data_IF_852939231436
#
_entry.id   IF_852939231436
#
_cell.length_a   1.000
_cell.length_b   1.000
_cell.length_c   1.000
_cell.angle_alpha   90.00
_cell.angle_beta   90.00
_cell.angle_gamma   90.00
#
_symmetry.space_group_name_H-M   'P 1'
#
loop_
_entity.id
_entity.type
_entity.pdbx_description
1 polymer ?
#
# COMPACT_ATOMS: atom_id res chain seq x y z
N UNK A 1 -16.01 76.42 -35.82
CA UNK A 1 -17.06 76.05 -36.10
C UNK A 1 -16.92 74.48 -35.27
N UNK A 2 -18.41 74.08 -35.48
CA UNK A 2 -18.33 72.81 -35.19
C UNK A 2 -17.75 71.75 -34.02
N UNK A 3 -18.44 71.78 -32.65
CA UNK A 3 -17.93 70.80 -31.96
C UNK A 3 -18.33 69.37 -32.65
N UNK A 4 -17.92 67.93 -32.48
CA UNK A 4 -18.35 66.92 -32.29
C UNK A 4 -18.56 66.01 -30.92
N UNK A 5 -18.72 65.91 -29.86
CA UNK A 5 -19.08 64.90 -28.81
C UNK A 5 -18.94 63.45 -29.73
N UNK A 6 -17.99 63.01 -29.19
CA UNK A 6 -17.87 61.08 -29.15
C UNK A 6 -18.38 60.53 -28.59
N UNK A 7 -19.16 59.99 -28.02
CA UNK A 7 -19.97 59.16 -26.41
C UNK A 7 -18.90 57.90 -26.61
N UNK A 8 -18.47 57.68 -25.79
CA UNK A 8 -17.82 56.45 -25.65
C UNK A 8 -18.66 55.63 -24.81
N UNK A 9 -19.82 54.31 -25.24
CA UNK A 9 -19.80 53.39 -24.87
C UNK A 9 -19.38 52.59 -23.92
N UNK A 10 -19.22 52.77 -22.61
CA UNK A 10 -18.59 51.78 -21.46
C UNK A 10 -19.27 50.47 -21.54
N UNK A 11 -19.17 48.98 -22.22
CA UNK A 11 -19.59 47.98 -22.21
C UNK A 11 -19.61 47.32 -21.23
N UNK A 12 -20.08 47.16 -19.72
CA UNK A 12 -19.52 46.03 -18.67
C UNK A 12 -20.18 44.73 -19.38
N UNK A 13 -18.84 43.55 -19.17
CA UNK A 13 -19.16 42.64 -19.52
C UNK A 13 -19.25 42.18 -17.81
N UNK A 14 -20.36 41.74 -18.07
CA UNK A 14 -20.35 40.55 -16.50
C UNK A 14 -19.91 39.13 -16.75
N UNK A 15 -18.64 38.91 -16.61
CA UNK A 15 -18.29 37.83 -16.87
C UNK A 15 -18.66 36.83 -15.91
N UNK A 16 -19.88 35.74 -16.27
CA UNK A 16 -20.53 34.88 -15.41
C UNK A 16 -19.65 33.68 -15.41
N UNK A 17 -18.81 33.86 -14.20
CA UNK A 17 -17.54 32.53 -13.93
C UNK A 17 -18.97 31.03 -14.22
N UNK A 18 -18.78 30.71 -15.18
CA UNK A 18 -18.90 29.15 -15.23
C UNK A 18 -18.86 28.01 -13.82
N UNK A 19 -19.84 27.32 -13.01
CA UNK A 19 -19.28 26.62 -12.34
C UNK A 19 -18.32 25.78 -12.52
N UNK A 20 -17.06 25.99 -12.14
CA UNK A 20 -15.97 24.29 -12.56
C UNK A 20 -16.89 23.21 -12.51
N UNK A 21 -16.61 22.73 -13.26
CA UNK A 21 -17.03 21.15 -13.81
C UNK A 21 -15.98 20.53 -13.04
N UNK A 22 -16.45 19.81 -11.53
CA UNK A 22 -15.55 18.78 -10.77
C UNK A 22 -15.36 17.94 -11.98
N UNK A 23 -14.10 17.38 -11.97
CA UNK A 23 -13.03 16.86 -13.29
C UNK A 23 -13.18 15.31 -12.74
N UNK A 24 -14.18 14.91 -12.97
CA UNK A 24 -14.35 13.11 -12.65
C UNK A 24 -13.29 12.31 -13.26
N UNK A 25 -12.62 11.74 -12.95
CA UNK A 25 -11.56 10.82 -13.56
C UNK A 25 -12.27 9.26 -13.18
N UNK A 26 -12.88 8.67 -14.44
CA UNK A 26 -13.11 7.24 -14.22
C UNK A 26 -12.28 6.47 -14.08
N UNK A 27 -12.12 5.67 -12.88
CA UNK A 27 -11.33 4.58 -12.53
C UNK A 27 -11.89 3.55 -13.48
N UNK A 28 -11.20 3.08 -14.67
CA UNK A 28 -11.62 2.14 -15.67
C UNK A 28 -11.38 1.21 -14.46
N UNK A 29 -12.69 -0.23 -14.53
CA UNK A 29 -13.09 -0.90 -13.48
C UNK A 29 -12.28 -1.75 -14.33
N UNK A 30 -11.50 -2.83 -14.43
CA UNK A 30 -10.86 -3.89 -15.26
C UNK A 30 -12.26 -4.97 -15.62
N UNK A 31 -12.36 -4.94 -16.64
CA UNK A 31 -13.21 -6.42 -17.06
C UNK A 31 -11.99 -7.15 -15.95
N UNK A 32 -12.53 -7.30 -14.97
CA UNK A 32 -11.97 -8.81 -14.34
C UNK A 32 -12.41 -10.01 -14.58
N UNK A 33 -11.15 -10.41 -15.58
CA UNK A 33 -11.55 -12.19 -15.91
C UNK A 33 -11.45 -12.36 -14.75
N UNK A 34 -12.21 -13.71 -14.38
CA UNK A 34 -12.82 -14.44 -13.32
C UNK A 34 -11.32 -15.01 -12.81
N UNK A 35 -10.25 -14.94 -12.85
CA UNK A 35 -8.70 -15.08 -13.05
C UNK A 35 -8.02 -14.18 -11.99
N UNK A 36 -8.28 -12.88 -11.94
CA UNK A 36 -7.62 -12.34 -11.04
C UNK A 36 -8.84 -11.11 -10.60
N UNK A 37 -9.97 -11.99 -10.40
CA UNK A 37 -10.94 -11.58 -8.97
C UNK A 37 -10.55 -11.49 -7.75
N UNK A 38 -9.90 -12.54 -7.19
CA UNK A 38 -8.53 -12.28 -5.77
C UNK A 38 -8.10 -11.21 -5.72
N UNK A 39 -7.35 -10.76 -6.39
CA UNK A 39 -7.03 -9.47 -6.22
C UNK A 39 -7.25 -8.28 -6.63
N UNK A 40 -8.16 -7.74 -7.43
CA UNK A 40 -9.10 -6.62 -7.95
C UNK A 40 -10.30 -6.25 -6.06
N UNK A 41 -10.14 -7.22 -5.70
CA UNK A 41 -10.98 -7.41 -4.44
C UNK A 41 -10.43 -8.41 -3.79
N UNK A 42 -9.21 -7.59 -3.42
CA UNK A 42 -7.92 -8.28 -2.24
C UNK A 42 -7.68 -7.30 -1.57
N UNK A 43 -7.59 -7.57 -0.29
CA UNK A 43 -6.93 -6.24 0.79
C UNK A 43 -5.47 -7.74 1.36
N UNK A 44 -4.31 -6.94 1.20
CA UNK A 44 -3.05 -7.13 1.59
C UNK A 44 -2.67 -7.21 3.64
N UNK A 45 -2.36 -8.20 3.93
CA UNK A 45 -1.65 -8.07 5.55
C UNK A 45 -0.26 -8.72 5.35
N UNK A 46 0.19 -7.61 5.69
CA UNK A 46 1.81 -7.21 5.81
C UNK A 46 2.03 -8.42 6.93
N UNK A 47 2.85 -9.32 7.30
CA UNK A 47 3.95 -9.94 8.13
C UNK A 47 5.21 -10.08 8.34
N UNK A 48 5.36 -9.34 9.32
CA UNK A 48 7.07 -9.85 9.51
C UNK A 48 6.83 -10.91 10.76
N UNK A 49 7.36 -12.12 9.88
CA UNK A 49 7.19 -13.26 10.71
C UNK A 49 8.07 -13.54 12.05
N UNK A 50 8.95 -12.65 12.03
CA UNK A 50 10.19 -12.72 13.76
C UNK A 50 9.33 -12.00 14.32
N UNK A 51 8.25 -11.37 14.27
CA UNK A 51 7.73 -10.36 15.36
C UNK A 51 6.16 -10.52 15.47
N UNK A 52 5.84 -11.35 14.32
CA UNK A 52 4.31 -11.79 14.56
C UNK A 52 3.67 -12.55 15.66
N UNK A 53 4.46 -12.63 16.18
CA UNK A 53 4.02 -13.91 17.66
C UNK A 53 4.92 -14.48 18.60
N UNK A 54 5.16 -14.72 19.56
CA UNK A 54 5.86 -14.61 20.90
C UNK A 54 7.32 -15.86 20.28
N UNK A 55 6.18 -17.05 19.48
CA UNK A 55 7.64 -17.53 18.88
C UNK A 55 8.45 -17.42 17.51
N UNK A 56 8.22 -16.03 17.02
CA UNK A 56 8.44 -15.57 16.00
C UNK A 56 8.78 -16.50 14.70
N UNK A 57 7.93 -17.44 14.36
CA UNK A 57 8.04 -18.66 13.17
C UNK A 57 6.96 -19.10 12.60
N UNK A 58 6.92 -19.72 11.96
CA UNK A 58 5.99 -19.94 10.34
C UNK A 58 4.67 -20.73 11.57
N UNK A 59 4.44 -21.43 12.49
CA UNK A 59 3.64 -22.09 13.27
C UNK A 59 3.04 -21.05 13.69
N UNK A 60 3.72 -19.80 14.40
CA UNK A 60 2.87 -18.47 14.79
C UNK A 60 2.09 -18.01 14.06
N UNK A 61 2.45 -18.16 12.48
CA UNK A 61 2.06 -17.46 11.71
C UNK A 61 0.19 -18.15 11.43
N UNK A 62 0.84 -19.47 11.07
CA UNK A 62 -0.56 -21.02 11.11
C UNK A 62 -1.57 -20.01 12.39
N UNK A 63 -1.31 -19.96 13.37
CA UNK A 63 -2.01 -19.42 14.87
C UNK A 63 -2.64 -18.22 14.52
N UNK A 64 -1.89 -17.37 13.74
CA UNK A 64 -2.40 -16.40 13.64
C UNK A 64 -3.12 -16.02 12.68
N UNK A 65 -3.71 -16.53 11.44
CA UNK A 65 -4.19 -17.04 10.31
C UNK A 65 -5.49 -16.48 10.31
N UNK A 66 -6.51 -16.81 11.32
CA UNK A 66 -8.10 -16.76 11.46
C UNK A 66 -7.87 -15.13 11.89
N UNK A 67 -7.01 -14.48 12.97
CA UNK A 67 -7.48 -13.44 13.40
C UNK A 67 -7.15 -11.80 12.13
N UNK A 68 -6.26 -12.63 10.96
CA UNK A 68 -5.25 -12.16 9.99
C UNK A 68 -6.65 -12.07 8.90
N UNK A 69 -7.32 -13.36 8.96
CA UNK A 69 -8.83 -13.33 8.02
C UNK A 69 -10.19 -12.32 8.92
N UNK A 70 -10.19 -12.12 10.02
CA UNK A 70 -11.07 -11.55 10.56
C UNK A 70 -11.27 -10.09 10.37
N UNK A 71 -9.70 -9.99 10.72
CA UNK A 71 -9.91 -8.27 9.68
C UNK A 71 -10.31 -7.59 8.59
N UNK A 72 -11.01 -8.83 7.77
CA UNK A 72 -11.28 -8.59 6.33
C UNK A 72 -10.01 -8.81 5.24
N UNK A 73 -8.70 -8.99 5.40
CA UNK A 73 -7.49 -9.88 4.66
C UNK A 73 -7.72 -10.95 4.10
N UNK A 74 -7.46 -10.65 2.79
CA UNK A 74 -7.29 -11.81 2.08
C UNK A 74 -5.94 -12.72 1.29
N UNK A 75 -4.98 -11.66 1.74
CA UNK A 75 -3.55 -11.91 0.76
C UNK A 75 -2.94 -11.52 2.42
N UNK A 76 -2.42 -12.93 2.17
CA UNK A 76 -0.82 -12.40 3.31
C UNK A 76 0.28 -12.30 2.43
N UNK A 77 0.84 -10.91 2.89
CA UNK A 77 2.47 -10.86 2.58
C UNK A 77 3.48 -11.12 3.56
N UNK A 78 4.20 -12.46 3.37
CA UNK A 78 5.57 -12.60 4.25
C UNK A 78 6.36 -11.42 3.50
N UNK A 79 6.79 -10.97 4.70
CA UNK A 79 8.41 -10.17 4.51
C UNK A 79 9.72 -10.82 4.45
N UNK A 80 10.41 -10.56 3.94
CA UNK A 80 11.58 -11.72 3.49
C UNK A 80 12.04 -13.22 4.53
N UNK A 81 11.76 -14.33 4.06
CA UNK A 81 11.86 -15.69 4.79
C UNK A 81 12.97 -16.36 4.44
N UNK A 82 14.20 -15.75 3.97
CA UNK A 82 15.21 -16.26 3.37
C UNK A 82 16.24 -16.30 5.27
N UNK A 83 17.01 -17.54 4.74
CA UNK A 83 18.51 -16.94 5.69
C UNK A 83 19.00 -15.85 5.48
N UNK A 84 19.23 -15.06 6.58
CA UNK A 84 19.99 -14.10 6.87
C UNK A 84 21.61 -14.00 6.46
N UNK A 85 21.86 -13.09 5.93
CA UNK A 85 23.66 -13.36 6.20
C UNK A 85 24.49 -12.76 6.83
N UNK A 86 25.67 -13.44 7.87
CA UNK A 86 26.10 -12.87 8.61
C UNK A 86 27.60 -11.71 8.33
N UNK A 87 27.77 -12.01 7.06
CA UNK A 87 29.22 -10.57 6.90
C UNK A 87 28.41 -9.65 6.82
N UNK A 88 29.15 -8.42 7.72
CA UNK A 88 28.70 -6.87 7.38
C UNK A 88 27.22 -6.76 8.19
N UNK A 89 26.72 -7.97 8.93
CA UNK A 89 25.42 -7.70 9.52
C UNK A 89 25.12 -6.56 10.26
N UNK A 90 24.02 -6.13 10.34
CA UNK A 90 23.60 -4.93 11.01
C UNK A 90 22.77 -5.78 12.12
N UNK A 91 22.46 -4.93 13.19
CA UNK A 91 21.89 -5.30 14.27
C UNK A 91 22.40 -6.70 14.81
N UNK A 92 21.54 -7.57 15.81
CA UNK A 92 21.54 -8.35 16.53
C UNK A 92 21.37 -9.88 15.19
N UNK A 93 20.46 -9.70 14.55
CA UNK A 93 19.28 -10.75 13.80
C UNK A 93 19.92 -10.31 12.50
N UNK A 94 20.03 -9.13 11.47
CA UNK A 94 20.44 -8.77 10.55
C UNK A 94 19.16 -8.46 9.45
N UNK A 95 19.37 -7.56 8.90
CA UNK A 95 18.10 -7.07 7.87
C UNK A 95 17.78 -8.57 7.14
N UNK A 96 16.58 -8.54 7.05
CA UNK A 96 15.44 -9.61 6.21
C UNK A 96 15.75 -9.28 4.91
N UNK A 97 16.22 -8.24 4.39
CA UNK A 97 16.64 -8.26 2.94
C UNK A 97 18.21 -8.27 2.87
N UNK A 98 18.91 -8.47 3.53
CA UNK A 98 20.10 -9.39 3.40
C UNK A 98 20.36 -10.66 3.39
N UNK A 99 19.43 -11.06 2.00
CA UNK A 99 19.14 -12.33 1.44
C UNK A 99 20.58 -13.58 1.22
N UNK A 100 20.98 -14.36 2.23
CA UNK A 100 22.51 -15.28 1.52
C UNK A 100 21.96 -16.86 1.00
N UNK A 101 20.48 -17.50 0.85
CA UNK A 101 19.93 -18.29 -0.23
C UNK A 101 18.64 -17.88 -0.51
N UNK A 102 18.28 -17.88 -1.63
CA UNK A 102 16.92 -17.50 -2.00
C UNK A 102 16.08 -18.57 -2.28
N UNK A 103 16.70 -19.77 -2.29
CA UNK A 103 15.83 -20.74 -2.37
C UNK A 103 15.86 -21.66 -0.82
N UNK A 104 16.41 -21.22 0.18
CA UNK A 104 16.11 -21.79 1.66
C UNK A 104 15.31 -20.30 2.42
N UNK A 105 14.64 -21.15 3.41
CA UNK A 105 13.81 -20.46 4.83
C UNK A 105 14.68 -20.13 5.75
N UNK A 106 14.49 -18.93 6.34
CA UNK A 106 15.45 -18.76 7.44
C UNK A 106 15.43 -19.65 8.89
N UNK A 107 16.16 -20.51 9.30
CA UNK A 107 16.16 -21.70 10.23
C UNK A 107 15.30 -20.74 11.29
N UNK A 108 15.34 -19.87 11.58
CA UNK A 108 14.07 -18.69 12.73
C UNK A 108 12.89 -19.17 12.61
N UNK A 109 12.56 -19.03 11.45
CA UNK A 109 10.67 -19.01 11.20
C UNK A 109 10.91 -20.93 10.67
N UNK A 110 11.61 -21.63 11.18
CA UNK A 110 11.29 -23.24 10.85
C UNK A 110 12.22 -23.72 9.71
N UNK A 111 11.32 -24.60 8.89
CA UNK A 111 11.76 -25.44 7.93
C UNK A 111 11.09 -25.41 6.95
N UNK A 112 11.22 -26.16 5.38
CA UNK A 112 10.72 -25.46 4.06
C UNK A 112 9.89 -26.66 4.80
N UNK A 113 9.45 -27.29 5.31
CA UNK A 113 7.91 -28.43 5.66
C UNK A 113 7.31 -27.19 6.01
N UNK A 114 7.68 -26.67 7.02
CA UNK A 114 6.65 -25.45 7.90
C UNK A 114 6.29 -24.21 7.46
N UNK A 115 6.88 -23.89 6.36
CA UNK A 115 6.59 -23.21 5.20
C UNK A 115 5.35 -23.56 4.26
N UNK A 116 5.61 -24.66 3.87
CA UNK A 116 4.44 -25.55 2.77
C UNK A 116 3.72 -25.67 3.85
N UNK A 117 3.66 -25.81 5.28
CA UNK A 117 2.20 -25.48 6.00
C UNK A 117 1.21 -24.60 5.74
N UNK A 118 2.17 -23.76 6.23
CA UNK A 118 1.76 -22.12 6.43
C UNK A 118 1.11 -21.59 5.06
N UNK A 119 1.41 -22.20 3.64
CA UNK A 119 0.73 -22.22 2.39
C UNK A 119 -0.63 -22.67 2.17
N UNK A 120 -0.41 -24.39 2.63
CA UNK A 120 -1.69 -24.95 2.84
C UNK A 120 -2.73 -24.40 3.98
N UNK A 121 -2.38 -23.74 4.99
CA UNK A 121 -2.92 -23.31 5.87
C UNK A 121 -3.96 -22.09 5.44
N UNK A 122 -3.27 -21.15 4.87
CA UNK A 122 -3.89 -19.98 4.16
C UNK A 122 -4.56 -20.51 2.94
N UNK A 123 -4.35 -20.99 2.32
CA UNK A 123 -5.19 -21.66 1.21
C UNK A 123 -6.59 -22.17 1.43
N UNK A 124 -6.20 -22.99 2.97
CA UNK A 124 -7.28 -23.92 3.15
C UNK A 124 -8.42 -22.74 3.94
N UNK A 125 -8.50 -21.52 4.12
CA UNK A 125 -9.03 -21.02 4.62
C UNK A 125 -9.59 -19.47 3.08
N UNK A 126 -8.98 -19.78 2.25
CA UNK A 126 -9.45 -19.38 1.16
C UNK A 126 -8.88 -17.64 1.14
N UNK A 127 -7.53 -18.18 1.69
CA UNK A 127 -6.44 -16.72 1.46
C UNK A 127 -5.64 -16.78 1.20
N UNK A 128 -4.97 -15.73 0.02
CA UNK A 128 -3.73 -15.84 -0.73
C UNK A 128 -2.17 -15.85 -0.24
N UNK A 129 -0.97 -16.50 -0.27
CA UNK A 129 -0.06 -16.26 0.20
C UNK A 129 1.59 -15.65 -1.08
N UNK A 130 2.17 -14.44 -0.51
CA UNK A 130 3.04 -13.83 -1.46
C UNK A 130 4.23 -13.43 -0.71
N UNK A 131 5.36 -13.88 -0.77
CA UNK A 131 5.86 -13.44 -0.32
C UNK A 131 7.21 -11.89 -1.19
N UNK A 132 7.89 -11.64 -0.07
CA UNK A 132 8.78 -10.68 -0.90
C UNK A 132 10.19 -11.25 -1.61
N UNK A 133 10.82 -10.73 -2.36
CA UNK A 133 11.42 -10.93 -3.22
C UNK A 133 12.25 -9.70 -3.46
N UNK A 134 13.59 -10.23 -3.23
CA UNK A 134 14.87 -9.19 -2.94
C UNK A 134 15.49 -9.27 -4.11
N UNK A 135 15.16 -8.24 -5.33
CA UNK A 135 16.00 -8.88 -6.91
C UNK A 135 17.46 -7.57 -7.18
N UNK A 136 17.47 -6.78 -6.05
CA UNK A 136 18.45 -5.76 -6.31
C UNK A 136 19.61 -6.03 -5.80
N UNK A 137 19.77 -6.80 -4.62
CA UNK A 137 21.25 -6.98 -3.93
C UNK A 137 20.79 -8.63 -3.02
N UNK A 138 22.00 -8.71 -2.95
CA UNK A 138 21.57 -9.80 -1.87
C UNK A 138 22.85 -9.52 -0.35
N UNK A 139 22.98 -10.51 0.86
CA UNK A 139 24.16 -10.43 1.28
C UNK A 139 25.84 -10.52 1.30
N UNK A 140 26.60 -10.24 2.01
CA UNK A 140 27.69 -10.26 1.30
C UNK A 140 28.01 -11.65 1.12
N UNK A 141 27.57 -12.61 2.26
CA UNK A 141 28.09 -14.15 2.05
C UNK A 141 27.25 -15.13 1.70
N UNK A 142 26.14 -14.23 0.47
CA UNK A 142 25.15 -14.99 -0.52
C UNK A 142 25.83 -16.00 -0.88
N UNK A 143 25.35 -17.00 -0.78
CA UNK A 143 25.89 -18.62 -1.82
C UNK A 143 26.10 -18.31 -3.15
N UNK A 144 25.90 -17.19 -4.06
CA UNK A 144 26.35 -16.65 -5.23
C UNK A 144 27.47 -16.35 -5.47
N UNK A 145 27.70 -15.41 -4.02
CA UNK A 145 29.44 -14.73 -4.43
C UNK A 145 30.38 -15.53 -4.17
N UNK A 146 30.14 -16.77 -4.01
CA UNK A 146 31.31 -17.57 -4.33
C UNK A 146 31.03 -18.64 -5.52
N UNK A 147 29.48 -19.31 -5.23
CA UNK A 147 29.35 -19.97 -6.76
C UNK A 147 29.70 -19.22 -8.48
N UNK A 148 28.94 -18.07 -8.32
CA UNK A 148 28.96 -16.84 -9.65
C UNK A 148 29.40 -15.71 -9.19
N UNK A 149 30.59 -15.83 -8.77
CA UNK A 149 31.44 -14.56 -8.26
C UNK A 149 30.99 -13.20 -9.60
N UNK A 150 30.64 -13.51 -10.89
CA UNK A 150 30.12 -13.24 -11.76
C UNK A 150 28.61 -12.46 -11.76
N UNK A 151 27.79 -12.51 -10.78
CA UNK A 151 26.61 -12.32 -11.12
C UNK A 151 26.47 -10.62 -9.95
N UNK A 152 27.94 -10.36 -9.51
CA UNK A 152 27.92 -8.84 -8.88
C UNK A 152 29.19 -7.63 -9.11
N UNK A 153 28.08 -6.53 -9.35
CA UNK A 153 28.95 -5.45 -9.76
C UNK A 153 30.32 -5.44 -8.33
N UNK A 154 31.65 -5.08 -9.10
CA UNK A 154 32.65 -4.69 -8.97
C UNK A 154 33.33 -3.36 -8.25
N UNK A 155 33.73 -3.10 -7.32
CA UNK A 155 34.41 -2.06 -7.72
C UNK A 155 35.86 -1.76 -8.13
N UNK A 156 36.89 -0.57 -8.43
CA UNK A 156 37.72 -0.27 -9.40
C UNK A 156 39.05 -1.25 -8.05
N UNK A 157 38.65 -1.83 -7.12
CA UNK A 157 39.98 -2.64 -6.30
C UNK A 157 39.14 -4.12 -7.11
N UNK A 158 38.53 -4.38 -7.63
CA UNK A 158 37.67 -5.97 -7.89
C UNK A 158 37.03 -6.54 -6.66
N UNK A 159 36.71 -5.52 -5.53
CA UNK A 159 35.84 -5.49 -4.70
C UNK A 159 34.09 -5.62 -4.80
N UNK A 160 33.38 -6.67 -3.86
CA UNK A 160 31.93 -6.50 -3.99
C UNK A 160 31.42 -4.91 -3.81
N UNK A 161 30.40 -4.06 -4.38
CA UNK A 161 30.06 -2.62 -4.00
C UNK A 161 28.71 -2.90 -3.39
N UNK A 162 28.16 -1.82 -2.64
CA UNK A 162 26.79 -1.46 -2.07
C UNK A 162 25.66 -1.36 -3.14
N UNK A 163 25.17 -1.23 -3.12
CA UNK A 163 23.89 -0.98 -3.99
C UNK A 163 23.63 0.61 -4.78
N UNK A 164 23.66 1.17 -5.91
CA UNK A 164 23.48 1.91 -5.85
C UNK A 164 21.86 2.92 -6.14
N UNK A 165 21.53 4.14 -5.50
CA UNK A 165 20.37 4.87 -5.95
C UNK A 165 19.92 5.01 -7.49
N UNK A 166 18.83 5.46 -7.50
CA UNK A 166 18.46 5.89 -8.96
C UNK A 166 19.02 7.26 -9.28
N UNK A 167 20.06 7.35 -8.80
CA UNK A 167 20.81 8.51 -9.29
C UNK A 167 22.36 8.48 -9.69
N UNK A 168 22.68 6.72 -9.12
CA UNK A 168 23.74 6.29 -9.43
C UNK A 168 24.53 6.30 -8.06
N UNK A 169 24.31 7.36 -7.22
CA UNK A 169 24.88 7.30 -5.74
C UNK A 169 24.74 5.94 -4.71
N UNK A 170 26.20 5.39 -4.78
CA UNK A 170 25.81 4.18 -3.52
C UNK A 170 25.01 4.85 -2.16
N UNK A 171 24.83 3.88 -2.17
CA UNK A 171 23.78 3.77 -0.94
C UNK A 171 24.45 3.47 0.58
N UNK A 172 23.72 3.77 1.51
CA UNK A 172 24.18 3.36 3.09
C UNK A 172 24.00 1.73 3.22
N UNK A 173 23.26 1.37 2.74
CA UNK A 173 23.22 -0.16 3.00
C UNK A 173 24.13 -0.55 2.61
N UNK A 174 24.63 -0.87 3.67
CA UNK A 174 26.57 -1.46 3.93
C UNK A 174 26.30 -2.86 4.03
N UNK A 175 25.01 -3.54 4.29
CA UNK A 175 24.77 -4.93 4.81
C UNK A 175 24.48 -5.70 3.23
N UNK A 176 24.59 -5.19 2.13
CA UNK A 176 24.09 -5.78 0.90
C UNK A 176 25.35 -5.87 -0.17
N UNK A 177 25.36 -6.65 -0.81
CA UNK A 177 26.36 -6.22 -2.55
C UNK A 177 24.97 -6.34 -3.53
N UNK A 178 25.92 -5.30 -4.59
CA UNK A 178 25.02 -4.91 -5.62
C UNK A 178 25.08 -6.31 -6.52
N UNK A 179 23.84 -6.57 -6.99
CA UNK A 179 24.06 -7.82 -8.25
C UNK A 179 23.96 -7.12 -9.49
N UNK A 180 24.49 -7.34 -10.44
CA UNK A 180 25.11 -6.89 -12.43
C UNK A 180 24.10 -7.70 -12.98
N UNK A 181 23.15 -6.80 -13.39
CA UNK A 181 21.72 -7.40 -14.01
C UNK A 181 22.34 -7.56 -16.16
N UNK A 182 23.33 -6.59 -16.25
CA UNK A 182 23.93 -6.91 -17.13
C UNK A 182 24.31 -8.71 -17.73
N UNK A 183 24.56 -9.12 -16.89
CA UNK A 183 24.93 -10.68 -16.97
C UNK A 183 24.05 -11.32 -16.92
N UNK A 184 23.18 -12.45 -18.05
CA UNK A 184 22.41 -12.85 -18.81
C UNK A 184 21.84 -14.50 -17.87
N UNK A 185 23.17 -14.69 -17.13
CA UNK A 185 23.54 -15.79 -15.88
C UNK A 185 22.75 -15.36 -15.22
N UNK A 186 22.96 -14.08 -14.82
CA UNK A 186 21.91 -13.99 -13.37
C UNK A 186 20.44 -13.81 -13.88
N UNK A 187 20.62 -13.02 -14.76
CA UNK A 187 18.45 -13.21 -14.39
C UNK A 187 18.13 -14.07 -15.18
N UNK A 188 18.76 -15.30 -15.72
CA UNK A 188 18.45 -16.58 -15.47
C UNK A 188 18.32 -17.29 -14.56
N UNK A 189 19.28 -17.32 -13.53
CA UNK A 189 19.07 -18.14 -12.25
C UNK A 189 18.28 -16.91 -11.45
N UNK A 190 18.35 -15.77 -11.63
CA UNK A 190 17.10 -14.98 -10.67
C UNK A 190 15.78 -15.64 -10.90
N UNK A 191 15.40 -15.73 -12.62
CA UNK A 191 13.83 -16.12 -12.94
C UNK A 191 13.92 -17.44 -12.08
N UNK A 192 14.63 -18.24 -12.26
CA UNK A 192 14.56 -19.82 -11.68
C UNK A 192 14.27 -20.06 -10.77
N UNK A 193 15.21 -18.77 -9.21
CA UNK A 193 14.98 -18.71 -8.38
C UNK A 193 13.26 -18.63 -7.63
N UNK A 194 12.61 -17.49 -8.74
CA UNK A 194 11.25 -16.82 -8.63
C UNK A 194 10.61 -18.46 -8.69
N UNK A 195 10.82 -19.38 -9.85
CA UNK A 195 10.08 -20.24 -10.09
C UNK A 195 9.46 -21.22 -9.59
N UNK A 196 10.92 -21.75 -8.72
CA UNK A 196 11.26 -22.21 -7.46
C UNK A 196 9.56 -21.96 -6.24
N UNK A 197 9.44 -20.62 -5.81
CA UNK A 197 8.85 -20.51 -5.01
C UNK A 197 7.73 -20.68 -5.49
N UNK A 198 7.24 -20.14 -6.63
CA UNK A 198 5.83 -20.29 -7.39
C UNK A 198 5.05 -21.52 -7.54
N UNK A 199 6.40 -22.67 -8.32
CA UNK A 199 5.99 -23.64 -8.83
C UNK A 199 5.95 -25.00 -7.87
N UNK A 200 7.16 -25.00 -7.05
CA UNK A 200 7.15 -25.77 -6.31
C UNK A 200 6.93 -25.50 -4.92
N UNK A 201 7.09 -24.43 -4.23
CA UNK A 201 6.40 -23.76 -2.71
C UNK A 201 5.04 -23.69 -3.24
N UNK A 202 4.23 -23.10 -4.33
CA UNK A 202 2.50 -22.92 -4.30
C UNK A 202 2.42 -21.79 -3.82
N UNK A 203 3.77 -20.64 -3.57
CA UNK A 203 3.07 -19.31 -3.60
C UNK A 203 2.12 -18.67 -4.60
N UNK A 204 1.44 -17.65 -4.48
CA UNK A 204 0.27 -16.63 -4.94
C UNK A 204 1.20 -15.70 -5.41
N UNK A 205 2.58 -15.11 -5.87
CA UNK A 205 2.91 -13.96 -6.32
C UNK A 205 4.05 -13.94 -4.85
N UNK A 206 4.44 -12.45 -5.48
CA UNK A 206 5.79 -11.51 -5.02
C UNK A 206 5.22 -10.01 -5.02
N UNK A 207 5.62 -9.38 -3.98
CA UNK A 207 6.16 -8.02 -3.62
C UNK A 207 7.58 -8.13 -4.05
N UNK A 208 8.02 -7.09 -4.66
CA UNK A 208 9.35 -7.30 -5.45
C UNK A 208 10.06 -5.69 -4.62
N UNK A 209 10.85 -6.12 -4.19
CA UNK A 209 11.46 -5.05 -3.13
C UNK A 209 12.51 -4.31 -4.16
N UNK A 210 12.43 -2.65 -3.37
CA UNK A 210 13.57 -2.14 -4.55
C UNK A 210 13.00 -1.88 -6.05
N UNK A 211 12.01 -2.25 -6.33
CA UNK A 211 12.23 -2.92 -7.86
C UNK A 211 11.97 -2.06 -9.27
N UNK A 212 12.40 -0.44 -8.80
CA UNK A 212 12.70 0.50 -9.72
C UNK A 212 14.28 0.67 -9.54
N UNK A 213 15.06 0.11 -8.99
CA UNK A 213 16.09 -0.19 -8.80
C UNK A 213 16.77 -1.37 -9.84
N UNK A 214 16.06 -2.10 -10.28
CA UNK A 214 16.27 -2.80 -11.19
C UNK A 214 16.47 -2.86 -12.47
N UNK A 215 16.80 -2.96 -13.59
CA UNK A 215 16.98 -2.76 -14.88
C UNK A 215 15.16 -3.07 -15.39
N UNK A 216 14.79 -2.06 -16.02
CA UNK A 216 13.40 -2.15 -17.04
C UNK A 216 13.40 -3.58 -17.99
N UNK A 217 14.34 -4.07 -18.28
CA UNK A 217 14.52 -5.04 -19.54
C UNK A 217 14.78 -6.42 -18.22
N UNK A 218 14.91 -6.18 -17.26
CA UNK A 218 14.96 -7.68 -16.63
C UNK A 218 13.49 -8.21 -16.23
N UNK A 219 12.20 -6.89 -16.07
CA UNK A 219 11.25 -7.06 -15.45
C UNK A 219 9.96 -7.23 -16.75
N UNK A 220 10.91 -6.98 -18.23
CA UNK A 220 9.93 -7.53 -19.48
C UNK A 220 10.69 -9.02 -19.97
N UNK A 221 11.43 -9.29 -19.75
CA UNK A 221 11.99 -10.47 -19.44
C UNK A 221 11.21 -11.59 -18.55
N UNK A 222 11.30 -10.97 -17.53
CA UNK A 222 10.96 -12.09 -16.15
C UNK A 222 9.55 -12.48 -16.09
N UNK A 223 8.43 -11.12 -15.85
CA UNK A 223 7.36 -11.26 -15.21
C UNK A 223 6.51 -12.36 -16.41
N UNK A 224 6.49 -12.13 -17.65
CA UNK A 224 5.79 -13.24 -18.16
C UNK A 224 6.42 -14.98 -18.44
N UNK A 225 7.63 -14.80 -18.28
CA UNK A 225 8.04 -16.90 -18.03
C UNK A 225 7.41 -16.68 -16.31
N UNK A 226 7.48 -16.34 -15.23
CA UNK A 226 6.51 -16.44 -14.10
C UNK A 226 5.32 -17.06 -14.42
N UNK A 227 4.61 -15.94 -15.26
CA UNK A 227 3.12 -16.40 -15.47
C UNK A 227 2.98 -17.58 -16.03
N UNK A 228 4.01 -17.67 -17.66
CA UNK A 228 3.70 -19.04 -18.18
C UNK A 228 4.29 -20.42 -16.92
N UNK A 229 5.17 -20.19 -16.04
CA UNK A 229 5.24 -21.29 -15.23
C UNK A 229 4.33 -21.92 -14.65
N UNK A 230 2.93 -20.93 -14.17
CA UNK A 230 2.25 -21.48 -13.68
C UNK A 230 0.60 -21.46 -14.14
N UNK A 231 -0.48 -21.97 -14.09
CA UNK A 231 -1.16 -22.18 -14.75
C UNK A 231 -2.49 -21.34 -13.91
N UNK A 232 -1.97 -20.75 -13.06
CA UNK A 232 -2.99 -19.69 -12.88
C UNK A 232 -2.54 -18.29 -12.17
N UNK A 233 -3.59 -17.32 -11.97
CA UNK A 233 -2.99 -15.46 -11.26
C UNK A 233 -2.56 -15.64 -10.68
N UNK A 234 -0.91 -15.00 -10.65
CA UNK A 234 -0.30 -14.24 -9.45
C UNK A 234 -0.47 -13.01 -9.61
N UNK A 235 -0.12 -12.37 -8.31
CA UNK A 235 0.02 -10.89 -8.20
C UNK A 235 1.55 -10.82 -8.07
N UNK A 236 2.09 -9.95 -8.63
CA UNK A 236 3.51 -9.53 -8.54
C UNK A 236 2.75 -8.07 -7.84
N UNK A 237 3.75 -7.60 -7.17
CA UNK A 237 3.36 -5.83 -6.23
C UNK A 237 5.06 -5.57 -6.40
N UNK A 238 4.75 -4.69 -6.86
CA UNK A 238 6.13 -4.08 -7.36
C UNK A 238 6.10 -2.41 -5.97
N UNK A 239 7.38 -2.87 -5.19
CA UNK A 239 7.47 -1.83 -4.24
C UNK A 239 8.57 -0.51 -5.07
N UNK A 240 7.69 0.35 -5.75
CA UNK A 240 7.82 1.16 -6.30
C UNK A 240 6.84 1.97 -6.75
N UNK A 241 6.84 3.33 -6.93
CA UNK A 241 5.78 3.91 -7.50
C UNK A 241 5.45 5.15 -8.77
N UNK A 242 6.46 4.30 -9.50
CA UNK A 242 6.15 5.01 -11.10
C UNK A 242 5.10 3.88 -11.72
N UNK A 243 4.37 4.23 -12.47
CA UNK A 243 2.97 3.60 -13.42
C UNK A 243 3.62 2.73 -14.52
N UNK A 244 5.17 3.23 -14.66
CA UNK A 244 5.92 2.27 -16.07
C UNK A 244 5.74 0.89 -15.48
N UNK A 245 5.81 0.77 -14.10
CA UNK A 245 6.18 -0.89 -13.66
C UNK A 245 4.61 -1.60 -14.11
N UNK A 246 3.29 -1.29 -14.14
CA UNK A 246 2.43 -1.98 -14.89
C UNK A 246 2.65 -1.92 -16.28
N UNK A 247 3.44 -1.26 -17.01
CA UNK A 247 3.62 -1.53 -18.56
C UNK A 247 4.60 -3.55 -18.39
N UNK A 248 4.98 -3.13 -17.27
CA UNK A 248 6.18 -5.01 -17.62
C UNK A 248 5.56 -5.80 -17.24
N UNK A 249 3.80 -5.52 -16.38
CA UNK A 249 3.33 -6.79 -15.64
C UNK A 249 3.11 -6.49 -14.91
N UNK A 250 3.19 -5.35 -13.97
CA UNK A 250 3.22 -5.76 -12.48
C UNK A 250 1.61 -5.31 -12.32
N UNK A 251 0.35 -6.00 -11.31
CA UNK A 251 -0.78 -5.59 -11.06
C UNK A 251 -0.70 -4.70 -10.36
N UNK A 252 0.25 -4.34 -9.04
CA UNK A 252 0.30 -2.90 -8.44
C UNK A 252 1.54 -2.52 -8.15
N UNK A 253 1.63 -1.25 -7.56
CA UNK A 253 2.55 -0.41 -7.29
C UNK A 253 2.33 0.39 -5.82
N UNK A 254 3.26 0.65 -5.29
CA UNK A 254 3.39 1.09 -4.43
C UNK A 254 2.64 3.29 -4.40
N UNK A 255 1.87 3.72 -3.24
CA UNK A 255 1.00 4.62 -3.06
C UNK A 255 1.65 5.77 -2.69
N UNK A 256 3.57 6.03 -3.10
CA UNK A 256 4.38 6.77 -2.15
C UNK A 256 3.62 8.02 -2.30
N UNK A 257 3.71 8.50 -3.32
CA UNK A 257 2.83 10.36 -3.34
C UNK A 257 1.97 10.66 -2.72
N UNK A 258 0.94 9.47 -2.55
CA UNK A 258 -0.47 10.16 -1.82
C UNK A 258 0.21 9.53 -0.34
N UNK A 259 1.00 8.90 0.14
CA UNK A 259 1.73 8.39 1.53
C UNK A 259 2.29 9.81 1.61
N UNK A 260 3.16 10.45 0.97
CA UNK A 260 3.80 11.79 1.23
C UNK A 260 3.29 12.60 1.55
N UNK A 261 2.02 13.45 0.69
CA UNK A 261 1.01 14.10 0.93
C UNK A 261 0.22 13.84 2.03
N UNK A 262 -0.61 12.84 2.58
CA UNK A 262 -0.75 12.59 3.25
C UNK A 262 -0.33 12.73 4.98
N UNK A 263 1.41 12.89 4.86
CA UNK A 263 2.32 13.08 5.67
C UNK A 263 2.26 14.59 6.07
N UNK A 264 2.47 15.29 4.80
CA UNK A 264 2.52 16.41 4.80
C UNK A 264 0.99 17.30 4.98
N UNK A 265 0.38 16.95 4.93
CA UNK A 265 -1.13 16.82 5.42
C UNK A 265 -1.42 17.22 6.78
N UNK A 266 -1.46 16.25 7.19
CA UNK A 266 -1.16 16.32 9.25
C UNK A 266 -0.13 16.99 9.14
N UNK A 267 0.64 17.34 8.93
CA UNK A 267 2.15 18.22 8.75
C UNK A 267 1.60 19.79 9.18
N UNK A 268 0.21 20.03 8.45
CA UNK A 268 -0.40 21.14 8.21
C UNK A 268 -0.49 21.68 6.90
N UNK A 269 -0.21 21.21 5.96
CA UNK A 269 -0.68 21.65 4.54
C UNK A 269 -2.12 21.51 4.46
N UNK A 270 -2.82 22.09 3.49
CA UNK A 270 -3.56 21.98 2.86
C UNK A 270 -4.37 20.74 2.76
N UNK A 271 -5.98 20.62 3.33
CA UNK A 271 -5.94 18.83 3.04
C UNK A 271 -6.38 18.44 1.80
N UNK A 272 -7.11 19.83 0.87
CA UNK A 272 -7.44 19.72 -0.64
C UNK A 272 -6.23 19.29 -1.53
N UNK A 273 -4.55 19.52 -1.00
CA UNK A 273 -3.43 18.93 -1.91
C UNK A 273 -3.33 17.27 -1.96
N UNK A 274 -4.08 16.71 -0.71
CA UNK A 274 -4.12 15.04 -1.02
C UNK A 274 -5.09 14.89 -2.05
N UNK A 275 -6.21 15.54 -1.92
CA UNK A 275 -7.14 14.93 -3.19
C UNK A 275 -6.61 15.33 -4.84
N UNK A 276 -5.80 16.82 -4.57
CA UNK A 276 -5.12 17.45 -5.73
C UNK A 276 -4.10 16.46 -6.54
N UNK A 277 -3.42 16.01 -5.39
CA UNK A 277 -2.40 14.48 -6.08
C UNK A 277 -3.18 13.45 -6.71
N UNK A 278 -4.29 12.95 -6.01
CA UNK A 278 -4.82 12.06 -6.25
C UNK A 278 -5.61 12.01 -7.00
N UNK A 279 -6.27 13.06 -7.91
CA UNK A 279 -6.78 13.39 -9.21
C UNK A 279 -5.45 13.64 -10.29
N UNK A 280 -4.14 13.72 -10.04
CA UNK A 280 -2.84 13.69 -10.83
C UNK A 280 -2.28 12.33 -11.06
N UNK A 281 -2.53 11.35 -10.19
CA UNK A 281 -1.93 9.78 -10.08
C UNK A 281 -2.88 9.39 -10.96
N UNK A 282 -4.19 9.49 -10.85
CA UNK A 282 -5.50 8.25 -11.71
C UNK A 282 -5.31 8.68 -12.71
N UNK A 283 -4.92 10.18 -13.69
CA UNK A 283 -4.60 10.63 -14.56
C UNK A 283 -3.50 9.95 -15.56
N UNK A 284 -2.97 9.26 -14.70
CA UNK A 284 -1.54 8.37 -15.24
C UNK A 284 -1.74 7.27 -15.12
N UNK A 285 -2.68 6.72 -14.58
CA UNK A 285 -2.71 5.09 -14.26
C UNK A 285 -2.95 4.57 -15.51
N UNK A 286 -2.43 3.36 -16.17
CA UNK A 286 -2.93 2.75 -17.20
C UNK A 286 -4.31 1.54 -16.70
N UNK A 287 -4.85 1.47 -17.80
CA UNK A 287 -5.92 0.73 -17.23
C UNK A 287 -5.52 -1.08 -16.78
N UNK A 288 -5.93 -1.03 -15.76
CA UNK A 288 -5.61 -2.84 -15.39
C UNK A 288 -4.70 -2.04 -14.16
N UNK A 289 -3.90 -1.15 -14.36
CA UNK A 289 -3.04 -1.24 -12.97
C UNK A 289 -3.84 -0.51 -11.40
N UNK A 290 -3.31 -0.95 -10.17
CA UNK A 290 -3.76 -0.81 -9.25
C UNK A 290 -2.77 -0.44 -7.85
N UNK A 291 -3.12 0.74 -7.18
CA UNK A 291 -2.43 1.26 -5.63
C UNK A 291 -2.55 0.15 -4.93
N UNK A 292 -0.91 -0.40 -4.11
CA UNK A 292 -1.21 -0.36 -2.78
C UNK A 292 -1.30 0.64 -1.87
N UNK A 293 -2.85 0.92 -1.36
CA UNK A 293 -2.91 1.85 -0.26
C UNK A 293 -2.38 1.55 0.93
N UNK A 294 -1.92 2.38 2.18
CA UNK A 294 -1.36 1.85 2.97
C UNK A 294 -0.39 3.60 3.93
N UNK A 295 -0.99 3.60 5.19
CA UNK A 295 -0.90 4.19 6.16
C UNK A 295 0.42 4.09 6.50
N UNK A 296 1.05 2.96 6.99
CA UNK A 296 2.34 2.68 7.12
C UNK A 296 2.51 1.16 6.51
N UNK A 297 3.63 0.67 6.86
CA UNK A 297 4.22 -0.85 6.63
C UNK A 297 5.50 -1.01 7.43
N UNK A 298 6.47 -1.75 7.24
CA UNK A 298 7.53 -2.41 7.78
C UNK A 298 8.48 -0.94 8.00
N UNK A 299 8.71 -0.52 7.05
CA UNK A 299 9.78 0.34 6.67
C UNK A 299 9.47 1.84 7.39
N UNK A 300 8.44 2.14 6.99
CA UNK A 300 7.64 3.37 7.58
C UNK A 300 7.54 3.52 8.98
N UNK A 301 6.88 2.19 10.11
CA UNK A 301 6.88 1.79 11.51
C UNK A 301 8.94 1.73 11.54
N UNK A 302 9.17 1.12 11.39
CA UNK A 302 10.79 1.08 11.85
C UNK A 302 12.00 2.34 11.34
N UNK A 303 11.75 2.73 10.80
CA UNK A 303 12.55 4.20 10.01
C UNK A 303 11.98 5.71 10.37
N UNK A 304 10.59 5.50 10.59
CA UNK A 304 9.83 6.59 10.68
C UNK A 304 9.02 6.88 12.61
N UNK A 305 7.97 6.32 12.43
CA UNK A 305 6.75 5.99 13.68
C UNK A 305 5.90 5.22 13.10
N UNK A 306 5.50 4.28 14.06
CA UNK A 306 3.61 4.09 14.11
C UNK A 306 2.73 4.57 14.13
N UNK A 307 1.35 4.50 13.22
CA UNK A 307 0.26 5.18 12.83
C UNK A 307 -0.22 6.09 14.06
N UNK A 308 -0.32 5.30 15.17
CA UNK A 308 -0.70 6.34 16.33
C UNK A 308 0.36 7.66 16.66
N UNK A 309 1.85 7.24 16.57
CA UNK A 309 2.68 8.56 16.82
C UNK A 309 2.74 9.53 15.52
N UNK A 310 2.81 8.98 14.60
CA UNK A 310 2.76 9.67 13.07
C UNK A 310 2.00 10.45 12.81
N UNK A 311 0.53 10.39 13.30
CA UNK A 311 -0.65 10.88 12.63
C UNK A 311 -1.29 11.61 14.11
N UNK A 312 -0.81 11.50 15.32
CA UNK A 312 -0.16 12.31 16.39
C UNK A 312 -1.30 11.95 17.47
N UNK A 313 -2.19 10.70 17.03
CA UNK A 313 -3.42 10.07 18.07
C UNK A 313 -3.55 8.71 17.36
N UNK A 314 -4.31 8.08 18.02
CA UNK A 314 -5.29 6.96 17.60
C UNK A 314 -6.47 7.58 16.55
N UNK A 315 -7.12 8.68 17.04
CA UNK A 315 -7.92 9.26 16.60
C UNK A 315 -7.19 9.20 14.77
N UNK A 316 -6.24 10.13 14.70
CA UNK A 316 -5.47 10.75 14.02
C UNK A 316 -5.30 9.37 12.88
N UNK A 317 -4.68 8.47 13.20
CA UNK A 317 -4.57 7.09 13.03
C UNK A 317 -5.84 6.37 11.87
N UNK A 318 -6.67 6.36 12.46
CA UNK A 318 -8.13 6.54 11.99
C UNK A 318 -8.24 6.97 10.83
N UNK A 319 -8.62 8.52 11.07
CA UNK A 319 -8.86 9.54 10.30
C UNK A 319 -7.92 9.17 8.54
N UNK A 320 -6.50 9.17 9.28
CA UNK A 320 -5.49 9.01 8.10
C UNK A 320 -5.97 7.21 7.18
N UNK A 321 -5.89 6.69 7.96
CA UNK A 321 -6.49 5.07 7.34
C UNK A 321 -8.01 5.38 6.41
N UNK A 322 -8.75 5.47 6.86
CA UNK A 322 -10.07 6.53 6.23
C UNK A 322 -9.81 7.58 5.06
N UNK A 323 -8.77 8.12 5.53
CA UNK A 323 -8.71 9.14 3.65
C UNK A 323 -7.45 8.31 2.96
N UNK A 324 -6.95 7.30 3.42
CA UNK A 324 -6.06 6.82 2.48
C UNK A 324 -6.98 5.15 1.81
N UNK A 325 -7.35 4.72 3.26
CA UNK A 325 -7.68 2.85 2.22
C UNK A 325 -8.94 3.08 1.31
N UNK A 326 -9.68 3.77 1.31
CA UNK A 326 -11.03 4.25 0.72
C UNK A 326 -10.65 5.17 -0.77
N UNK A 327 -9.56 5.18 -1.11
CA UNK A 327 -9.21 5.68 -2.11
C UNK A 327 -9.19 4.71 -3.15
N UNK A 328 -9.00 4.47 -4.95
CA UNK A 328 -9.02 4.08 -5.93
C UNK A 328 -7.50 2.69 -5.38
N UNK A 329 -7.81 1.46 -4.79
CA UNK A 329 -6.67 0.65 -5.01
C UNK A 329 -6.79 -0.23 -4.16
N UNK A 330 -5.42 -1.10 -3.84
CA UNK A 330 -5.84 -1.85 -2.18
C UNK A 330 -5.46 -1.70 -1.06
N UNK A 331 -5.99 -2.03 -0.13
CA UNK A 331 -5.40 -1.73 1.40
C UNK A 331 -4.58 -2.44 1.72
N UNK A 332 -3.53 -2.56 2.30
CA UNK A 332 -2.33 -2.25 3.04
C UNK A 332 -2.83 -2.62 4.51
N UNK A 333 -2.66 -3.90 6.19
CA UNK A 333 -2.46 -3.77 6.92
C UNK A 333 -0.89 -4.43 7.37
N UNK A 334 -0.60 -3.35 8.03
CA UNK A 334 1.15 -3.78 8.68
C UNK A 334 0.79 -4.61 9.62
N UNK A 335 1.23 -5.56 10.15
CA UNK A 335 0.90 -6.27 11.49
C UNK A 335 0.84 -5.58 12.91
N UNK A 336 -0.14 -5.98 13.46
CA UNK A 336 0.22 -5.05 15.13
C UNK A 336 -0.92 -3.18 14.68
N UNK A 337 -1.19 -3.21 13.45
CA UNK A 337 -1.50 -2.19 13.12
C UNK A 337 -2.90 -1.87 13.75
N UNK A 338 -3.62 -2.86 13.26
CA UNK A 338 -5.00 -3.16 13.49
C UNK A 338 -5.65 -3.43 15.03
N UNK A 339 -4.35 -3.54 16.35
CA UNK A 339 -4.67 -3.10 17.69
C UNK A 339 -3.93 -1.65 17.69
N UNK A 340 -3.32 -1.21 17.22
CA UNK A 340 -3.42 0.16 16.91
C UNK A 340 -2.01 0.50 18.40
N UNK A 341 -1.17 -0.70 18.02
CA UNK A 341 0.20 -0.85 18.85
C UNK A 341 1.19 0.75 18.34
N UNK A 342 1.21 0.92 19.72
CA UNK A 342 2.35 2.10 19.64
C UNK A 342 3.71 1.72 19.15
N UNK A 343 4.30 0.44 19.15
CA UNK A 343 5.43 -0.42 19.14
C UNK A 343 6.17 0.41 17.49
N UNK A 344 7.22 0.57 17.73
CA UNK A 344 8.42 1.18 17.09
C UNK A 344 9.35 -0.63 16.27
N UNK A 345 8.77 -1.23 15.85
CA UNK A 345 9.13 -2.16 15.62
C UNK A 345 10.81 -2.16 14.97
N UNK A 346 11.66 -2.87 15.22
CA UNK A 346 12.66 -2.74 14.33
C UNK A 346 13.31 -3.96 13.73
N UNK A 347 13.64 -3.58 12.35
CA UNK A 347 13.94 -4.72 11.54
C UNK A 347 15.14 -5.45 11.61
N UNK A 348 15.87 -5.39 12.41
CA UNK A 348 17.12 -5.87 12.76
C UNK A 348 17.33 -6.58 13.94
N UNK A 349 16.26 -6.59 14.78
CA UNK A 349 16.20 -7.24 15.79
C UNK A 349 14.87 -8.08 16.05
N UNK A 350 14.42 -8.90 17.00
CA UNK A 350 13.13 -9.14 17.49
C UNK A 350 12.56 -8.85 19.00
N UNK A 351 11.32 -8.00 18.49
CA UNK A 351 10.47 -7.65 19.11
C UNK A 351 8.91 -7.86 18.79
N UNK A 352 8.39 -8.98 20.04
CA UNK A 352 7.30 -9.61 19.20
C UNK A 352 6.18 -7.94 19.60
N UNK A 353 5.04 -8.42 18.80
CA UNK A 353 4.08 -7.42 18.98
C UNK A 353 3.31 -7.55 19.94
N UNK A 354 2.68 -6.47 20.67
CA UNK A 354 2.06 -6.58 21.62
C UNK A 354 0.78 -6.31 21.52
N UNK A 355 0.07 -7.53 21.01
CA UNK A 355 -1.63 -7.72 21.08
C UNK A 355 -2.10 -7.39 22.08
N UNK A 356 -2.29 -7.21 22.83
CA UNK A 356 -2.47 -7.02 24.03
C UNK A 356 -3.20 -5.55 24.64
N UNK A 357 -3.64 -4.74 23.16
CA UNK A 357 -3.64 -2.91 23.50
C UNK A 357 -5.36 -2.66 24.33
N UNK A 358 -5.29 -1.34 25.04
CA UNK A 358 -6.36 -1.51 25.59
C UNK A 358 -7.94 -1.56 24.82
N UNK A 359 -7.90 -1.10 23.69
CA UNK A 359 -8.70 -0.77 22.48
C UNK A 359 -8.98 -1.97 21.48
N UNK A 360 -7.95 -3.28 21.71
CA UNK A 360 -7.60 -4.03 20.48
C UNK A 360 -9.01 -4.61 19.59
N UNK A 361 -10.18 -4.17 20.54
CA UNK A 361 -11.03 -5.25 19.87
C UNK A 361 -12.41 -4.06 18.82
N UNK A 362 -11.95 -2.80 19.30
CA UNK A 362 -12.68 -2.00 18.64
C UNK A 362 -11.78 -1.10 17.29
N UNK A 363 -10.53 -1.64 17.55
CA UNK A 363 -9.45 -1.24 16.77
C UNK A 363 -9.59 -1.96 15.48
N UNK A 364 -10.11 -3.55 16.04
CA UNK A 364 -9.85 -4.45 14.85
C UNK A 364 -11.44 -4.44 14.38
N UNK A 365 -12.25 -4.45 14.59
CA UNK A 365 -13.59 -3.72 14.26
C UNK A 365 -13.80 -2.77 13.23
N UNK A 366 -13.36 -1.44 13.82
CA UNK A 366 -13.00 -0.53 12.63
C UNK A 366 -11.98 -0.79 11.66
N UNK A 367 -10.84 -1.38 11.82
CA UNK A 367 -10.23 -1.75 10.22
C UNK A 367 -10.98 -2.71 9.69
N UNK A 368 -11.36 -3.52 10.27
CA UNK A 368 -12.52 -4.86 9.38
C UNK A 368 -13.34 -3.94 8.21
N UNK A 369 -14.25 -2.78 8.87
CA UNK A 369 -15.19 -2.51 8.10
C UNK A 369 -14.75 -1.41 7.61
N UNK A 370 -13.47 -0.85 7.46
CA UNK A 370 -12.88 -0.24 6.26
C UNK A 370 -12.47 -0.86 5.28
N UNK A 371 -11.86 -2.22 5.58
CA UNK A 371 -11.16 -3.22 4.38
C UNK A 371 -12.45 -3.94 3.75
N UNK A 372 -14.03 -4.26 4.71
CA UNK A 372 -14.79 -4.59 3.87
C UNK A 372 -15.62 -3.71 2.93
N UNK A 373 -15.80 -2.43 3.53
CA UNK A 373 -16.02 -1.76 2.69
C UNK A 373 -15.15 -1.70 1.26
N UNK A 374 -14.14 -1.43 1.23
CA UNK A 374 -12.78 -1.83 -0.18
C UNK A 374 -13.77 -2.76 -0.54
N UNK A 375 -13.72 -4.14 -0.06
CA UNK A 375 -13.82 -5.31 -0.95
C UNK A 375 -15.35 -5.17 -1.20
N UNK A 376 -16.36 -4.87 -0.92
CA UNK A 376 -17.25 -5.24 -0.94
C UNK A 376 -18.39 -4.39 -1.52
N UNK A 377 -17.82 -3.00 -1.10
CA UNK A 377 -19.11 -2.62 -1.67
C UNK A 377 -19.02 -1.45 -2.94
N UNK A 378 -20.01 -1.78 -3.60
CA UNK A 378 -19.66 -1.12 -5.03
C UNK A 378 -19.27 0.56 -5.34
N UNK A 379 -19.26 1.46 -4.44
CA UNK A 379 -18.81 2.06 -4.62
C UNK A 379 -17.57 2.53 -4.10
N UNK A 380 -16.63 1.57 -3.58
CA UNK A 380 -15.45 1.32 -3.40
C UNK A 380 -14.57 0.73 -4.42
N UNK A 381 -15.15 -0.83 -4.83
CA UNK A 381 -15.17 -1.07 -5.63
C UNK A 381 -14.73 -0.98 -7.09
N UNK A 382 -15.82 -0.27 -7.35
CA UNK A 382 -15.75 0.07 -9.35
C UNK A 382 -16.38 1.91 -9.05
N UNK A 383 -17.05 2.68 -8.35
CA UNK A 383 -17.00 3.91 -8.20
C UNK A 383 -16.17 4.59 -8.51
N UNK A 384 -16.54 5.45 -9.37
CA UNK A 384 -15.20 6.63 -9.76
C UNK A 384 -14.92 7.54 -8.73
N UNK A 385 -14.00 8.13 -8.93
CA UNK A 385 -13.10 9.30 -8.16
C UNK A 385 -13.65 10.30 -8.38
N UNK A 386 -14.00 11.47 -7.59
CA UNK A 386 -14.10 12.42 -7.72
C UNK A 386 -13.74 13.09 -6.56
N UNK A 387 -12.93 14.89 -6.87
CA UNK A 387 -12.31 15.75 -5.92
C UNK A 387 -13.84 16.45 -5.23
N UNK A 388 -14.56 16.57 -3.79
CA UNK A 388 -15.47 17.28 -3.67
C UNK A 388 -15.24 18.46 -2.71
N UNK A 389 -15.50 19.74 -3.39
CA UNK A 389 -15.37 21.32 -2.36
C UNK A 389 -15.87 21.03 -1.15
N UNK A 390 -15.11 21.85 -0.10
CA UNK A 390 -16.23 21.88 1.07
C UNK A 390 -15.67 23.82 1.96
N UNK A 391 -16.24 24.19 2.70
CA UNK A 391 -16.00 25.94 2.84
C UNK A 391 -14.92 25.66 4.31
N UNK A 392 -14.28 24.19 3.91
CA UNK A 392 -12.82 23.97 4.63
C UNK A 392 -11.71 23.20 4.00
N UNK A 393 -11.22 23.67 2.94
CA UNK A 393 -10.21 23.43 1.91
C UNK A 393 -9.13 22.73 2.62
N UNK A 394 -8.45 23.54 3.62
CA UNK A 394 -7.50 23.89 4.38
C UNK A 394 -7.85 22.21 5.20
N UNK A 395 -8.81 22.09 5.72
CA UNK A 395 -8.78 21.36 6.93
C UNK A 395 -9.81 19.72 6.66
N UNK A 396 -10.27 19.65 5.98
CA UNK A 396 -10.96 18.69 5.43
C UNK A 396 -10.52 18.36 4.44
N UNK A 397 -9.98 17.11 3.92
CA UNK A 397 -10.01 16.00 2.68
C UNK A 397 -11.81 15.58 2.60
N UNK A 398 -11.94 15.61 1.37
CA UNK A 398 -13.28 15.17 0.68
C UNK A 398 -13.54 14.98 -0.25
N UNK A 399 -13.79 13.56 -0.64
CA UNK A 399 -13.98 12.86 -1.60
C UNK A 399 -14.95 12.35 -2.17
N UNK A 400 -15.63 11.67 -3.61
CA UNK A 400 -16.68 10.43 -3.82
C UNK A 400 -15.87 9.59 -4.26
N UNK A 401 -16.38 8.50 -4.01
CA UNK A 401 -16.31 7.16 -4.54
C UNK A 401 -17.21 6.78 -5.24
N UNK A 402 -17.72 6.80 -6.66
CA UNK A 402 -19.49 5.66 -6.59
C UNK A 402 -20.36 7.43 -5.66
N UNK A 403 -21.31 6.42 -5.08
CA UNK A 403 -22.05 7.01 -4.73
C UNK A 403 -21.76 7.56 -2.67
N UNK A 404 -20.99 6.92 -2.59
CA UNK A 404 -20.10 7.53 -0.99
C UNK A 404 -19.57 8.92 -1.05
N UNK A 405 -19.56 9.47 -0.19
CA UNK A 405 -18.78 10.90 0.18
C UNK A 405 -17.83 10.78 1.20
N UNK A 406 -16.62 10.92 0.92
CA UNK A 406 -15.60 10.77 2.02
C UNK A 406 -15.36 11.90 3.13
N UNK A 407 -15.21 12.25 4.06
CA UNK A 407 -15.23 13.30 4.34
C UNK A 407 -14.18 13.44 5.81
N UNK A 408 -13.04 14.05 5.61
CA UNK A 408 -12.17 13.54 7.10
C UNK A 408 -11.54 15.07 7.56
N UNK A 409 -11.31 14.94 8.67
CA UNK A 409 -11.05 16.16 9.40
C UNK A 409 -9.42 15.70 9.83
N UNK A 410 -8.51 16.69 9.12
CA UNK A 410 -7.27 16.34 9.52
C UNK A 410 -6.34 16.88 10.59
N UNK A 411 -7.56 17.97 10.99
CA UNK A 411 -6.85 18.81 12.56
C UNK A 411 -7.14 18.06 13.68
N UNK A 412 -6.19 18.42 14.79
CA UNK A 412 -6.43 17.82 16.16
C UNK A 412 -7.56 18.84 16.80
N UNK A 413 -8.26 19.89 15.84
CA UNK A 413 -9.70 20.42 16.46
C UNK A 413 -10.81 20.11 16.32
N UNK A 414 -11.77 19.98 16.49
CA UNK A 414 -13.50 19.85 15.79
C UNK A 414 -13.49 21.13 14.11
N UNK A 415 -14.34 20.84 13.43
CA UNK A 415 -14.60 21.61 12.34
C UNK A 415 -16.11 21.32 11.98
N UNK A 416 -16.90 22.35 11.75
CA UNK A 416 -17.93 22.89 10.91
C UNK A 416 -18.06 23.07 9.87
N UNK A 417 -18.29 22.52 8.44
CA UNK A 417 -18.44 22.81 7.37
C UNK A 417 -19.64 22.64 6.56
N UNK A 418 -19.78 23.04 4.94
CA UNK A 418 -20.59 22.65 3.96
C UNK A 418 -20.28 22.29 2.91
N UNK A 419 -20.99 21.60 2.25
CA UNK A 419 -20.21 20.45 1.18
C UNK A 419 -20.51 21.07 -0.21
N UNK A 420 -20.35 21.51 -1.26
CA UNK A 420 -20.50 21.58 -2.36
C UNK A 420 -20.68 20.87 -3.51
N UNK A 421 -22.43 20.96 -4.05
CA UNK A 421 -22.16 20.09 -5.21
C UNK A 421 -22.95 18.67 -5.17
N UNK A 422 -23.05 18.22 -3.49
CA UNK A 422 -23.43 16.91 -2.77
C UNK A 422 -23.89 17.27 -1.93
N UNK A 423 -25.13 16.33 -1.98
CA UNK A 423 -26.35 16.35 -1.04
C UNK A 423 -25.83 15.58 0.47
N UNK A 424 -25.48 15.97 1.51
CA UNK A 424 -25.04 15.28 2.34
C UNK A 424 -26.37 15.00 3.63
N UNK A 425 -27.72 15.85 3.56
CA UNK A 425 -28.26 15.72 4.56
C UNK A 425 -29.28 14.38 4.40
N UNK A 426 -29.50 13.81 5.56
CA UNK A 426 -30.27 12.16 5.31
C UNK A 426 -28.98 10.65 4.82
N UNK A 427 -28.44 11.26 4.21
CA UNK A 427 -27.20 10.33 4.37
C UNK A 427 -26.79 9.57 5.72
N UNK A 428 -26.59 8.33 5.25
CA UNK A 428 -26.00 6.82 6.44
C UNK A 428 -24.33 7.14 5.94
N UNK A 429 -23.76 7.27 7.61
CA UNK A 429 -22.82 7.27 7.90
C UNK A 429 -21.70 5.81 7.72
N UNK A 430 -21.85 5.60 7.05
CA UNK A 430 -20.99 3.96 7.00
C UNK A 430 -20.39 3.63 7.72
N UNK A 431 -19.73 4.61 8.75
CA UNK A 431 -18.86 4.53 10.07
C UNK A 431 -19.53 4.24 11.74
N UNK A 432 -20.56 5.14 11.67
CA UNK A 432 -21.11 5.35 12.96
C UNK A 432 -22.65 4.32 12.87
N UNK A 433 -22.89 4.21 11.63
CA UNK A 433 -24.38 3.57 11.66
C UNK A 433 -25.38 4.57 11.64
N UNK A 434 -25.21 6.12 11.62
CA UNK A 434 -25.83 7.30 12.30
C UNK A 434 -26.28 8.05 10.67
N UNK A 435 -27.36 8.45 11.02
CA UNK A 435 -27.98 9.49 9.52
C UNK A 435 -27.11 10.93 9.87
N UNK A 436 -26.58 11.59 8.89
CA UNK A 436 -26.21 13.29 8.68
C UNK A 436 -27.09 13.71 8.61
N UNK A 437 -27.39 14.66 9.68
CA UNK A 437 -28.42 15.54 9.93
C UNK A 437 -28.26 17.14 9.73
N UNK A 438 -29.06 17.89 8.41
CA UNK A 438 -28.67 18.64 8.05
C UNK A 438 -27.87 18.86 6.75
N UNK A 439 -27.30 20.12 6.34
CA UNK A 439 -26.50 20.19 5.44
C UNK A 439 -25.19 20.54 5.62
N UNK A 440 -24.95 21.28 6.93
CA UNK A 440 -24.19 21.34 7.47
C UNK A 440 -22.89 20.41 8.26
N UNK A 441 -21.95 20.08 7.99
CA UNK A 441 -21.58 18.47 8.64
C UNK A 441 -20.27 19.23 9.77
N UNK A 442 -20.59 18.00 11.15
CA UNK A 442 -19.74 18.54 12.28
C UNK A 442 -18.53 17.09 12.24
N UNK A 443 -17.05 17.57 12.29
CA UNK A 443 -16.39 16.51 12.38
C UNK A 443 -15.68 17.07 13.95
N UNK A 444 -15.26 16.21 14.93
CA UNK A 444 -14.65 16.22 16.03
C UNK A 444 -13.15 16.18 15.49
N UNK A 445 -12.10 16.49 16.41
CA UNK A 445 -10.81 16.45 16.19
C UNK A 445 -10.46 15.01 15.55
N UNK A 446 -9.64 15.13 14.36
CA UNK A 446 -9.06 13.63 13.55
C UNK A 446 -10.29 12.97 13.39
N UNK A 447 -11.75 13.77 13.33
CA UNK A 447 -13.19 12.83 12.57
C UNK A 447 -13.53 12.45 11.47
N UNK A 448 -14.11 11.15 11.06
CA UNK A 448 -14.54 10.81 9.81
C UNK A 448 -15.50 10.66 9.60
N UNK A 449 -16.49 11.02 8.19
CA UNK A 449 -17.40 10.17 8.19
C UNK A 449 -16.95 9.75 6.25
N UNK A 450 -18.07 9.02 6.69
CA UNK A 450 -18.27 8.31 5.43
C UNK A 450 -19.90 8.07 4.93
N UNK A 451 -20.13 8.85 4.15
CA UNK A 451 -21.97 9.35 3.79
C UNK A 451 -22.34 8.28 2.43
N UNK A 452 -23.32 7.62 2.62
CA UNK A 452 -23.63 7.05 1.55
C UNK A 452 -25.44 7.17 1.22
N UNK A 453 -26.04 7.61 -0.01
CA UNK A 453 -27.58 7.65 -0.07
C UNK A 453 -27.95 5.78 -0.09
N UNK A 454 -28.50 5.11 0.63
CA UNK A 454 -28.97 3.74 0.85
C UNK A 454 -30.27 3.94 0.95
N UNK A 455 -30.81 3.14 -0.14
CA UNK A 455 -32.01 2.91 -0.16
C UNK A 455 -32.72 2.50 1.10
N UNK A 456 -33.71 2.82 1.69
CA UNK A 456 -34.06 2.26 2.97
C UNK A 456 -34.57 1.21 2.78
N UNK A 457 -33.99 -0.26 3.03
CA UNK A 457 -34.33 -1.31 3.20
C UNK A 457 -35.56 -1.63 3.92
N UNK A 458 -37.12 -2.13 3.35
CA UNK A 458 -37.55 -2.57 4.04
C UNK A 458 -36.92 -3.33 5.08
N UNK A 459 -37.03 -3.08 6.68
CA UNK A 459 -36.85 -3.67 7.75
C UNK A 459 -38.22 -4.81 7.69
N UNK A 460 -37.83 -6.23 7.10
CA UNK A 460 -38.19 -7.33 6.74
C UNK A 460 -38.01 -8.25 7.81
#
# INVERSE_FOLDING_TARGET
>A
MRNRLSAVAVCLMLALSAPAISQAVPVRGHASTPDVAWVSHGAIYEVFVRDFSPTGNFRGVIAGLDKIKAVGANIVWLMPIYPVGVANRKGSLGSPYAVHDYRAVNPEFGTMADFRALVRAAHARGMKLIIDWVPNHTAWDNVWVQQHPAFYVRNDSGGLTVPRDDKGKLTDWTDVAQLDYQNPELRHAMVEAMKFWLVEQGIDGFRCDAAGFVPDAFWREALPQLRAAVKRPILLLAEWGDVKMHTFGFEMTYAWSSYANLKSVWGGAPASKFVEQELADLKTMPAGGMRLRFTTNHDETAWDNPPPTRFTSVAGARAAFVAMELLPGRPLIYDGQEVESPQKLALFEREAIKWDQPNAAEARAFYRRIVQLVRTDPAFTTGIFRAVETSKPDDVIAYQRGSATVLVNTRPREVTFTVTGVRVNGQMDLLSGRAQSGATVWLPAHGAKVLERRATRPLN
#
